data_IF_028108511514
#
_entry.id   IF_028108511514
#
_cell.length_a   1.000
_cell.length_b   1.000
_cell.length_c   1.000
_cell.angle_alpha   90.00
_cell.angle_beta   90.00
_cell.angle_gamma   90.00
#
_symmetry.space_group_name_H-M   'P 1'
#
loop_
_entity.id
_entity.type
_entity.pdbx_description
1 polymer ?
#
# COMPACT_ATOMS: atom_id res chain seq x y z
N UNK A 1 -19.76 2.16 -1.12
CA UNK A 1 -19.70 0.68 -0.61
C UNK A 1 -20.61 0.00 -0.83
N UNK A 2 -20.87 -1.02 -2.21
CA UNK A 2 -21.83 -1.76 -2.47
C UNK A 2 -21.50 -3.07 -1.88
N UNK A 3 -22.49 -3.11 -0.01
CA UNK A 3 -22.57 -4.47 0.35
C UNK A 3 -23.18 -5.31 -0.83
N UNK A 4 -22.54 -6.36 -1.09
CA UNK A 4 -23.38 -7.29 -1.77
C UNK A 4 -23.47 -8.45 -0.24
N UNK A 5 -24.46 -9.65 -0.57
CA UNK A 5 -24.71 -9.91 0.67
C UNK A 5 -24.28 -10.65 0.82
N UNK A 6 -22.87 -11.03 2.13
CA UNK A 6 -22.39 -12.60 2.58
C UNK A 6 -23.10 -13.35 3.17
N UNK A 7 -23.35 -14.31 2.52
CA UNK A 7 -24.19 -15.65 3.72
C UNK A 7 -23.50 -15.90 4.83
N UNK A 8 -24.40 -16.35 5.68
CA UNK A 8 -24.15 -16.59 6.63
C UNK A 8 -24.45 -17.80 6.73
N UNK A 9 -23.52 -19.13 7.12
CA UNK A 9 -23.89 -20.49 7.84
C UNK A 9 -22.30 -21.05 8.17
N UNK A 10 -21.66 -21.19 8.72
CA UNK A 10 -21.71 -22.53 9.84
C UNK A 10 -20.51 -22.54 11.31
N UNK A 11 -21.42 -22.44 11.91
CA UNK A 11 -21.03 -23.00 13.32
C UNK A 11 -20.10 -24.47 13.48
N UNK A 12 -18.81 -24.66 13.92
CA UNK A 12 -18.49 -25.91 14.63
C UNK A 12 -17.67 -25.91 15.42
N UNK A 13 -18.00 -26.05 16.86
CA UNK A 13 -17.56 -26.48 17.64
C UNK A 13 -16.56 -27.32 18.10
N UNK A 14 -15.07 -27.21 18.57
CA UNK A 14 -14.60 -28.33 18.99
C UNK A 14 -13.79 -27.73 19.91
N UNK A 15 -14.37 -28.60 21.11
CA UNK A 15 -13.45 -28.52 22.54
C UNK A 15 -12.08 -29.01 22.35
N UNK A 16 -11.35 -27.80 23.34
CA UNK A 16 -10.50 -28.31 23.74
C UNK A 16 -8.99 -29.47 24.49
N UNK A 17 -7.93 -29.00 24.39
CA UNK A 17 -6.54 -29.54 24.80
C UNK A 17 -5.26 -28.51 25.64
N UNK A 18 -5.56 -28.58 26.91
CA UNK A 18 -4.87 -27.68 27.71
C UNK A 18 -3.29 -28.88 27.50
N UNK A 19 -2.29 -27.73 26.85
CA UNK A 19 -1.06 -27.94 27.22
C UNK A 19 -0.28 -26.61 27.29
N UNK A 20 0.55 -26.57 28.81
CA UNK A 20 1.30 -26.13 29.33
C UNK A 20 2.39 -25.63 29.09
N UNK A 21 2.65 -24.70 28.07
CA UNK A 21 3.75 -24.08 27.02
C UNK A 21 4.45 -23.56 27.96
N UNK A 22 5.71 -23.76 28.55
CA UNK A 22 6.56 -23.21 29.27
C UNK A 22 7.19 -21.38 28.09
N UNK A 23 6.36 -20.49 28.59
CA UNK A 23 6.76 -18.90 27.48
C UNK A 23 8.15 -18.48 28.28
N UNK A 24 9.33 -18.89 27.55
CA UNK A 24 10.40 -17.78 27.30
C UNK A 24 9.74 -16.86 26.36
N UNK A 25 9.58 -15.70 27.92
CA UNK A 25 9.97 -14.71 27.69
C UNK A 25 11.09 -14.22 27.13
N UNK A 26 10.87 -13.86 25.73
CA UNK A 26 12.35 -13.19 24.81
C UNK A 26 11.55 -11.38 25.22
N UNK A 27 12.16 -10.99 25.68
CA UNK A 27 12.61 -9.49 26.23
C UNK A 27 12.55 -8.85 24.59
N UNK A 28 11.10 -7.83 25.18
CA UNK A 28 10.84 -7.46 23.96
C UNK A 28 12.17 -6.42 23.80
N UNK A 29 12.86 -6.16 22.50
CA UNK A 29 13.93 -4.64 22.59
C UNK A 29 13.37 -4.06 22.80
N UNK A 30 14.18 -2.73 23.37
CA UNK A 30 13.00 -1.71 23.33
C UNK A 30 13.14 -0.69 22.40
N UNK A 31 12.24 -0.26 21.95
CA UNK A 31 11.69 0.47 20.53
C UNK A 31 11.56 1.46 21.20
N UNK A 32 12.57 2.56 20.31
CA UNK A 32 12.76 4.18 21.15
C UNK A 32 11.54 4.91 20.01
N UNK A 33 10.10 5.53 20.00
CA UNK A 33 9.47 5.72 19.37
C UNK A 33 9.53 7.83 19.68
N UNK A 34 10.19 8.53 18.95
CA UNK A 34 10.45 10.04 18.71
C UNK A 34 9.25 10.84 17.73
N UNK A 35 8.64 11.76 18.40
CA UNK A 35 7.58 12.06 17.55
C UNK A 35 8.72 13.49 16.84
N UNK A 36 8.03 13.91 15.76
CA UNK A 36 8.81 14.62 14.61
C UNK A 36 7.75 15.81 14.36
N UNK A 37 8.48 16.93 13.74
CA UNK A 37 6.98 17.89 12.99
C UNK A 37 8.21 18.41 11.94
N UNK A 38 7.14 17.64 10.68
CA UNK A 38 8.21 17.83 9.21
C UNK A 38 8.04 19.02 8.73
N UNK A 39 8.23 20.25 8.02
CA UNK A 39 8.07 21.20 7.18
C UNK A 39 7.93 20.58 5.66
N UNK A 40 7.33 20.62 5.17
CA UNK A 40 6.73 20.12 3.84
C UNK A 40 6.06 20.59 2.91
N UNK A 41 6.24 22.13 2.08
CA UNK A 41 5.87 23.15 1.78
C UNK A 41 4.93 23.97 2.68
N UNK A 42 3.86 24.17 2.26
CA UNK A 42 2.42 24.83 3.21
C UNK A 42 2.04 23.77 4.50
N UNK A 43 2.67 22.84 4.50
CA UNK A 43 2.16 21.60 5.74
C UNK A 43 3.28 21.18 6.64
N UNK A 44 2.74 21.19 7.80
CA UNK A 44 3.71 20.41 8.64
C UNK A 44 3.19 19.12 8.85
N UNK A 45 4.29 17.97 8.69
CA UNK A 45 3.58 16.95 8.74
C UNK A 45 4.06 16.32 9.90
N UNK A 46 3.15 15.86 10.71
CA UNK A 46 3.53 15.30 12.40
C UNK A 46 4.05 13.68 11.75
N UNK A 47 5.11 13.28 12.46
CA UNK A 47 5.23 11.69 12.18
C UNK A 47 6.06 11.59 13.42
N UNK A 48 6.45 10.01 13.12
CA UNK A 48 7.19 9.15 14.35
C UNK A 48 8.29 8.33 13.44
N UNK A 49 9.67 8.83 14.27
CA UNK A 49 10.49 7.51 14.12
C UNK A 49 10.46 7.09 15.01
N UNK A 50 11.02 5.44 14.59
CA UNK A 50 11.00 4.63 15.35
C UNK A 50 12.19 3.98 15.40
N UNK A 51 13.24 4.23 16.42
CA UNK A 51 14.49 3.66 16.42
C UNK A 51 14.23 2.41 17.87
N UNK A 52 15.58 1.49 16.88
CA UNK A 52 15.68 0.29 17.65
C UNK A 52 16.94 0.48 18.70
N UNK A 53 16.76 -0.23 19.52
CA UNK A 53 17.87 -0.39 20.77
C UNK A 53 19.29 -0.12 20.75
N UNK A 54 19.52 -0.65 19.85
CA UNK A 54 20.81 -0.38 19.47
C UNK A 54 21.10 0.16 18.41
N UNK A 55 22.10 0.59 17.63
CA UNK A 55 22.70 1.89 16.62
C UNK A 55 21.91 0.93 15.42
N UNK A 56 21.32 1.67 14.80
CA UNK A 56 21.10 0.85 13.27
C UNK A 56 21.89 0.40 12.52
N UNK A 57 21.39 -0.20 11.98
CA UNK A 57 22.17 -0.78 10.58
C UNK A 57 21.73 -0.21 9.39
N UNK A 58 20.09 0.41 8.84
CA UNK A 58 19.83 1.25 8.10
C UNK A 58 18.50 2.23 8.64
N UNK A 59 17.83 2.78 7.15
CA UNK A 59 16.65 3.79 8.02
C UNK A 59 16.02 3.41 6.43
N UNK A 60 14.41 3.89 6.77
CA UNK A 60 13.47 3.54 5.66
C UNK A 60 12.30 4.84 6.37
N UNK A 61 12.18 5.06 5.04
CA UNK A 61 10.98 6.05 5.24
C UNK A 61 9.74 5.24 4.63
N UNK A 62 8.62 5.55 5.42
CA UNK A 62 7.28 4.20 5.46
C UNK A 62 6.00 5.25 4.81
N UNK A 63 5.68 4.80 3.58
CA UNK A 63 5.14 5.47 2.18
C UNK A 63 3.44 4.46 2.69
N UNK A 64 2.80 5.03 3.06
CA UNK A 64 1.00 4.62 3.22
C UNK A 64 0.48 4.54 1.73
N UNK A 65 -0.61 3.66 1.25
CA UNK A 65 -1.67 3.33 0.15
C UNK A 65 -2.33 4.96 0.06
N UNK A 66 -3.19 4.57 -0.73
CA UNK A 66 -4.41 5.10 -0.87
C UNK A 66 -5.09 5.84 -0.03
N UNK A 67 -5.48 6.81 -0.06
CA UNK A 67 -6.06 7.79 1.47
C UNK A 67 -5.88 8.64 1.94
N UNK A 68 -6.48 9.51 2.99
CA UNK A 68 -6.02 10.28 4.18
C UNK A 68 -5.76 9.36 5.05
N UNK A 69 -4.62 9.07 5.22
CA UNK A 69 -4.21 7.95 6.56
C UNK A 69 -3.61 8.49 7.15
N UNK A 70 -3.59 8.39 8.46
CA UNK A 70 -2.45 9.03 9.91
C UNK A 70 -1.54 8.20 9.47
N UNK A 71 -0.01 7.84 9.98
CA UNK A 71 1.15 7.70 10.08
C UNK A 71 0.94 5.81 10.04
N UNK A 72 -0.01 5.76 10.89
CA UNK A 72 0.00 4.44 11.65
C UNK A 72 -0.66 3.60 10.43
N UNK A 73 -1.88 4.08 9.41
CA UNK A 73 -2.30 3.31 8.54
C UNK A 73 -3.29 2.36 8.78
N UNK A 74 -4.44 2.63 9.94
CA UNK A 74 -5.20 1.61 10.45
C UNK A 74 -5.97 0.90 9.64
N UNK A 75 -6.10 -0.16 9.48
CA UNK A 75 -6.70 -1.39 8.51
C UNK A 75 -7.04 -2.08 9.48
N UNK A 76 -8.67 -2.53 10.02
CA UNK A 76 -9.51 -3.10 10.38
C UNK A 76 -9.08 -3.63 11.57
N UNK A 77 -8.98 -2.39 12.20
CA UNK A 77 -8.32 -1.92 13.70
C UNK A 77 -6.58 -2.07 14.17
N UNK A 78 -5.82 -2.59 13.21
CA UNK A 78 -4.35 -3.01 13.04
C UNK A 78 -3.86 -1.45 12.64
N UNK A 79 -3.02 -1.19 13.13
CA UNK A 79 -1.82 -0.02 12.78
C UNK A 79 -0.90 -0.80 12.08
N UNK A 80 -1.27 -0.56 11.15
CA UNK A 80 -0.51 -1.50 9.68
C UNK A 80 1.05 -0.93 9.82
N UNK A 81 1.40 -0.04 9.31
CA UNK A 81 2.04 0.82 8.99
C UNK A 81 3.42 0.85 10.90
N UNK A 82 2.19 1.13 11.68
CA UNK A 82 3.09 0.92 12.98
C UNK A 82 3.87 -0.08 13.50
N UNK A 83 2.97 -1.25 13.25
CA UNK A 83 3.68 -2.67 13.43
C UNK A 83 4.19 -3.01 12.31
N UNK A 84 4.48 -2.20 11.55
CA UNK A 84 5.54 -2.38 10.26
C UNK A 84 7.04 -2.27 11.03
N UNK A 85 6.82 -0.69 11.33
CA UNK A 85 8.12 0.36 12.28
C UNK A 85 8.42 -0.61 13.20
N UNK A 86 7.83 -0.95 13.82
CA UNK A 86 7.78 -1.69 15.07
C UNK A 86 8.97 -3.09 15.04
N UNK A 87 8.50 -3.62 14.40
CA UNK A 87 8.73 -5.16 13.69
C UNK A 87 10.55 -4.74 13.09
N UNK A 88 10.51 -3.54 11.84
CA UNK A 88 11.45 -3.23 11.31
C UNK A 88 12.66 -2.97 12.63
N UNK A 89 12.17 -2.05 13.36
CA UNK A 89 13.06 -1.89 14.85
C UNK A 89 13.81 -2.61 15.02
N UNK A 90 12.94 -4.05 15.65
CA UNK A 90 13.19 -5.35 16.25
C UNK A 90 14.61 -5.98 15.50
N UNK A 91 14.47 -5.69 14.13
CA UNK A 91 15.66 -6.16 13.52
C UNK A 91 16.64 -4.95 12.72
N UNK A 92 17.16 -3.88 13.63
CA UNK A 92 17.70 -2.70 14.18
C UNK A 92 17.82 -1.98 12.60
N UNK A 93 16.04 -1.76 12.21
CA UNK A 93 16.74 -0.77 10.89
C UNK A 93 15.48 0.32 11.45
N UNK A 94 16.23 1.34 11.31
CA UNK A 94 15.18 2.46 12.19
C UNK A 94 14.21 3.19 11.05
N UNK A 95 12.95 3.57 11.13
CA UNK A 95 11.58 4.06 10.38
C UNK A 95 11.75 5.04 10.79
N UNK A 96 10.84 5.92 9.87
CA UNK A 96 9.97 7.23 9.41
C UNK A 96 8.86 6.80 9.10
N UNK A 97 7.57 7.18 9.96
CA UNK A 97 6.34 7.63 8.85
C UNK A 97 5.61 8.71 9.52
N UNK A 98 4.91 9.19 8.53
CA UNK A 98 4.16 10.65 9.10
C UNK A 98 3.05 10.64 8.61
N UNK A 99 1.47 11.55 9.40
CA UNK A 99 0.24 11.65 8.68
C UNK A 99 0.39 12.45 7.61
N UNK A 100 -0.88 12.13 6.57
CA UNK A 100 -0.65 13.04 5.41
C UNK A 100 -1.41 14.29 5.95
N UNK A 101 -0.98 15.07 4.93
CA UNK A 101 -1.63 16.35 4.95
C UNK A 101 -2.77 17.15 5.35
N UNK A 102 -3.44 17.51 6.38
CA UNK A 102 -4.83 17.73 6.60
C UNK A 102 -5.46 16.55 7.43
N UNK A 103 -4.85 15.69 7.76
CA UNK A 103 -5.28 14.56 8.41
C UNK A 103 -4.44 14.03 9.77
N UNK A 104 -4.49 13.60 10.48
CA UNK A 104 -4.53 13.23 12.21
C UNK A 104 -3.56 14.75 12.74
N UNK A 105 -2.38 14.84 12.98
CA UNK A 105 -1.56 15.64 13.70
C UNK A 105 -1.02 16.63 13.05
N UNK A 106 -1.38 16.17 11.48
CA UNK A 106 -0.58 17.10 10.15
C UNK A 106 -1.30 18.29 9.92
N UNK A 107 -0.82 19.48 9.50
CA UNK A 107 -1.54 20.63 9.32
C UNK A 107 -1.51 20.97 7.44
N UNK A 108 -2.02 21.60 7.34
CA UNK A 108 -2.37 21.92 5.75
C UNK A 108 -3.41 21.69 5.30
N UNK A 109 -3.38 21.71 3.98
CA UNK A 109 -4.59 20.93 3.02
C UNK A 109 -4.75 19.84 3.28
N UNK A 110 -6.16 19.36 2.84
CA UNK A 110 -6.16 17.88 2.20
C UNK A 110 -5.74 17.46 1.19
N UNK A 111 -4.80 16.53 0.80
CA UNK A 111 -4.47 16.09 -0.51
C UNK A 111 -5.35 15.39 -1.03
N UNK A 112 -5.73 15.97 -2.61
CA UNK A 112 -6.68 15.60 -3.45
C UNK A 112 -6.29 14.42 -4.30
N UNK A 113 -5.14 13.97 -4.81
CA UNK A 113 -4.35 12.89 -5.06
C UNK A 113 -2.93 12.69 -4.53
N UNK A 114 -2.65 11.56 -5.00
CA UNK A 114 -1.14 11.37 -4.60
C UNK A 114 0.22 12.02 -5.14
N UNK A 115 0.05 12.38 -6.18
CA UNK A 115 1.38 13.41 -6.87
C UNK A 115 1.59 14.48 -5.34
N UNK A 116 0.12 15.13 -5.29
CA UNK A 116 0.52 15.87 -4.10
C UNK A 116 1.70 15.44 -3.04
N UNK A 117 1.74 14.16 -2.89
CA UNK A 117 2.40 13.70 -1.48
C UNK A 117 3.77 13.61 -2.02
N UNK A 118 4.13 13.50 -3.10
CA UNK A 118 5.55 13.12 -3.65
C UNK A 118 6.51 14.47 -3.11
N UNK A 119 5.97 15.82 -3.26
CA UNK A 119 7.24 16.80 -2.58
C UNK A 119 7.40 16.55 -0.98
N UNK A 120 5.86 16.10 -0.47
CA UNK A 120 6.23 15.89 1.15
C UNK A 120 7.26 15.20 1.34
N UNK A 121 6.74 13.86 0.71
CA UNK A 121 7.76 12.89 1.29
C UNK A 121 8.88 13.07 1.27
N UNK A 122 9.55 13.18 -0.22
CA UNK A 122 10.78 14.39 -0.18
C UNK A 122 11.27 14.84 0.69
N UNK A 123 10.34 15.58 1.53
CA UNK A 123 10.61 16.73 2.90
C UNK A 123 10.75 15.47 3.96
N UNK A 124 10.43 14.52 3.76
CA UNK A 124 10.32 13.81 5.02
C UNK A 124 11.69 13.07 4.77
N UNK A 125 12.24 12.34 3.78
CA UNK A 125 13.60 11.75 3.36
C UNK A 125 14.65 12.46 3.53
N UNK A 126 14.25 13.68 3.13
CA UNK A 126 15.29 15.09 3.77
C UNK A 126 15.87 15.20 5.07
N UNK A 127 14.58 14.89 6.05
CA UNK A 127 14.58 14.90 7.51
C UNK A 127 15.09 14.19 7.25
N UNK A 128 14.96 13.03 7.34
CA UNK A 128 15.42 11.50 7.98
C UNK A 128 16.91 11.50 7.70
N UNK A 129 17.45 11.70 6.43
CA UNK A 129 19.06 12.18 6.16
C UNK A 129 19.81 12.71 6.88
N UNK A 130 19.17 13.83 7.67
CA UNK A 130 19.84 14.76 8.10
C UNK A 130 19.69 14.69 9.63
N UNK A 131 19.54 13.34 10.21
CA UNK A 131 19.46 13.31 11.56
C UNK A 131 20.45 12.09 11.47
N UNK A 132 21.16 12.63 13.32
CA UNK A 132 22.32 12.15 14.23
C UNK A 132 22.10 10.60 13.82
N UNK A 133 21.24 10.25 14.13
CA UNK A 133 20.57 8.74 14.45
C UNK A 133 20.93 7.69 13.22
N UNK A 134 20.97 8.35 12.19
CA UNK A 134 21.37 7.51 10.65
C UNK A 134 21.96 8.09 9.69
N UNK A 135 22.93 9.04 10.36
CA UNK A 135 23.70 9.74 9.23
C UNK A 135 24.88 8.89 9.02
N UNK A 136 25.41 8.85 8.03
CA UNK A 136 26.51 7.73 7.10
C UNK A 136 25.73 6.16 7.21
N UNK A 137 24.48 6.26 7.38
CA UNK A 137 23.96 4.30 6.98
C UNK A 137 23.09 4.68 5.84
N UNK A 138 23.30 3.37 5.39
CA UNK A 138 22.06 2.60 3.85
C UNK A 138 20.45 3.54 4.68
N UNK A 139 20.39 4.99 4.05
CA UNK A 139 18.75 5.12 3.44
C UNK A 139 17.93 5.20 2.75
N UNK A 140 16.68 4.28 2.89
CA UNK A 140 16.02 3.54 1.91
C UNK A 140 14.43 4.28 1.83
N UNK A 141 13.39 3.96 0.94
CA UNK A 141 11.94 4.40 0.92
C UNK A 141 11.06 3.15 0.88
N UNK A 142 10.26 2.78 1.37
CA UNK A 142 9.40 1.70 1.19
C UNK A 142 7.74 2.49 0.75
N UNK A 143 7.33 1.93 -0.16
CA UNK A 143 5.96 2.35 -0.66
C UNK A 143 4.92 0.77 -0.63
N UNK A 144 3.98 0.87 0.14
CA UNK A 144 2.56 0.46 0.49
C UNK A 144 1.44 1.18 -0.97
N UNK A 145 1.26 -0.42 -1.89
CA UNK A 145 -0.11 -0.24 -2.48
C UNK A 145 0.19 1.54 -3.54
N UNK A 146 -0.92 2.23 -3.35
CA UNK A 146 -0.19 3.49 -4.38
C UNK A 146 1.19 3.97 -4.00
N UNK A 147 1.46 4.08 -2.70
CA UNK A 147 2.69 4.66 -2.31
C UNK A 147 4.03 3.88 -2.45
N UNK A 148 3.60 2.60 -3.76
CA UNK A 148 4.57 2.34 -4.52
C UNK A 148 5.47 3.03 -6.01
N UNK A 149 4.08 3.71 -6.23
CA UNK A 149 4.25 4.78 -7.28
C UNK A 149 4.82 5.96 -7.04
N UNK A 150 4.18 6.41 -5.26
CA UNK A 150 5.05 7.84 -4.80
C UNK A 150 6.35 7.90 -4.23
N UNK A 151 6.86 6.22 -4.27
CA UNK A 151 8.22 6.08 -3.64
C UNK A 151 8.90 6.21 -5.02
N UNK A 152 8.59 5.76 -5.93
CA UNK A 152 9.41 5.72 -7.59
C UNK A 152 9.27 7.10 -7.75
N UNK A 153 8.33 8.20 -8.09
CA UNK A 153 8.70 9.36 -8.56
C UNK A 153 9.47 10.13 -7.32
N UNK A 154 9.44 10.00 -5.70
CA UNK A 154 10.54 10.21 -4.71
C UNK A 154 11.75 10.25 -5.68
N UNK A 155 12.14 9.25 -5.63
CA UNK A 155 13.24 8.45 -5.87
C UNK A 155 13.84 9.40 -7.18
N UNK A 156 12.72 9.77 -8.32
CA UNK A 156 13.38 10.63 -9.64
C UNK A 156 13.52 11.92 -9.31
N UNK A 157 13.25 12.19 -8.37
CA UNK A 157 12.88 13.94 -8.12
C UNK A 157 14.02 14.29 -6.80
N UNK A 158 14.82 13.75 -6.34
CA UNK A 158 16.19 14.27 -5.53
C UNK A 158 17.35 13.75 -6.34
N UNK A 159 18.11 15.34 -5.71
CA UNK A 159 19.40 15.43 -6.56
C UNK A 159 20.34 14.61 -5.06
N UNK A 160 20.30 14.06 -4.01
CA UNK A 160 20.71 12.97 -3.07
C UNK A 160 19.86 11.76 -3.29
N UNK A 161 20.58 10.63 -3.75
CA UNK A 161 20.34 8.88 -3.86
C UNK A 161 19.86 8.82 -2.67
N UNK A 162 18.96 7.63 -2.75
CA UNK A 162 18.41 6.76 -1.92
C UNK A 162 19.45 5.69 -1.80
N UNK A 163 19.58 4.60 -1.15
CA UNK A 163 20.53 3.64 -1.41
C UNK A 163 19.41 2.50 -1.84
N UNK A 164 18.18 2.56 -1.42
CA UNK A 164 17.41 1.29 -1.52
C UNK A 164 16.09 1.63 -1.89
N UNK A 165 15.17 1.06 -2.78
CA UNK A 165 13.89 1.18 -2.86
C UNK A 165 12.95 -0.05 -2.59
N UNK A 166 11.95 -0.29 -1.42
CA UNK A 166 11.18 -1.60 -1.34
C UNK A 166 9.51 -0.93 -1.81
N UNK A 167 9.44 -1.57 -2.85
CA UNK A 167 7.53 -1.78 -2.74
C UNK A 167 6.70 -2.82 -2.51
N UNK A 168 5.79 -2.91 -2.18
CA UNK A 168 4.59 -3.59 -1.42
C UNK A 168 3.55 -3.54 -1.58
N UNK A 169 2.53 -4.91 -2.28
CA UNK A 169 1.63 -4.75 -2.64
C UNK A 169 1.47 -3.78 -3.67
N UNK A 170 2.64 -3.67 -4.71
CA UNK A 170 3.05 -2.96 -5.29
C UNK A 170 1.97 -2.75 -7.05
N UNK A 171 1.64 -1.86 -7.17
CA UNK A 171 1.41 -1.73 -8.70
C UNK A 171 2.01 -1.34 -10.12
N UNK A 172 2.61 -2.27 -10.59
CA UNK A 172 3.02 -3.04 -11.65
C UNK A 172 2.10 -2.58 -13.02
N UNK A 173 0.70 -2.07 -12.69
CA UNK A 173 0.26 -1.70 -14.34
C UNK A 173 -0.22 -0.37 -14.21
N UNK A 174 -0.83 0.41 -15.32
CA UNK A 174 -1.26 1.24 -14.91
C UNK A 174 -2.36 1.65 -14.78
N UNK A 175 -3.23 2.59 -14.23
CA UNK A 175 -4.04 2.59 -12.54
C UNK A 175 -5.73 2.31 -13.65
N UNK A 176 -5.81 2.48 -14.56
CA UNK A 176 -7.11 1.91 -15.68
C UNK A 176 -6.91 0.04 -15.31
N UNK A 177 -5.87 -0.27 -15.80
CA UNK A 177 -6.08 -1.59 -15.84
C UNK A 177 -6.01 -2.48 -14.37
N UNK A 178 -5.66 -1.61 -13.30
CA UNK A 178 -5.57 -2.12 -12.20
C UNK A 178 -6.74 -2.13 -11.09
N UNK A 179 -7.53 -0.73 -11.91
CA UNK A 179 -8.71 -0.58 -11.12
C UNK A 179 -9.82 -1.09 -11.87
N UNK A 180 -9.71 -1.73 -13.61
CA UNK A 180 -10.56 -2.72 -13.75
C UNK A 180 -10.54 -3.83 -13.18
N UNK A 181 -9.44 -4.45 -13.34
CA UNK A 181 -9.02 -5.54 -12.76
C UNK A 181 -9.54 -5.73 -11.24
N UNK A 182 -9.21 -4.98 -10.32
CA UNK A 182 -9.92 -5.16 -8.87
C UNK A 182 -11.46 -4.86 -9.07
N UNK A 183 -11.96 -4.16 -9.84
CA UNK A 183 -13.26 -4.14 -9.64
C UNK A 183 -14.40 -4.96 -10.70
N UNK A 184 -13.93 -5.51 -11.44
CA UNK A 184 -14.37 -6.44 -12.57
C UNK A 184 -13.89 -7.96 -12.12
N UNK A 185 -13.27 -8.01 -11.21
CA UNK A 185 -12.28 -9.75 -10.87
C UNK A 185 -13.99 -10.29 -10.92
N UNK A 186 -13.61 -11.72 -11.50
CA UNK A 186 -14.43 -12.60 -11.63
C UNK A 186 -15.47 -13.15 -10.05
N UNK A 187 -14.16 -13.04 -9.46
CA UNK A 187 -14.67 -13.82 -7.85
C UNK A 187 -15.63 -12.77 -6.80
N UNK A 188 -16.00 -11.47 -7.82
CA UNK A 188 -16.89 -10.61 -7.06
C UNK A 188 -18.01 -10.79 -7.82
N UNK A 189 -18.16 -11.28 -8.95
CA UNK A 189 -19.29 -11.21 -9.83
C UNK A 189 -19.69 -12.88 -10.09
N UNK A 190 -19.66 -13.61 -8.92
CA UNK A 190 -19.81 -15.55 -9.33
C UNK A 190 -21.57 -15.67 -9.65
N UNK A 191 -22.37 -14.53 -9.27
CA UNK A 191 -23.60 -14.93 -9.66
C UNK A 191 -24.01 -14.33 -11.28
N UNK A 192 -22.78 -13.81 -11.79
CA UNK A 192 -22.86 -13.68 -13.47
C UNK A 192 -22.25 -14.43 -14.26
N UNK A 193 -23.09 -14.83 -15.40
CA UNK A 193 -21.90 -15.74 -16.00
C UNK A 193 -21.00 -15.22 -16.88
N UNK A 194 -20.24 -16.00 -17.24
CA UNK A 194 -19.06 -15.51 -18.54
C UNK A 194 -19.21 -14.11 -19.31
N UNK A 195 -20.44 -14.11 -19.92
CA UNK A 195 -20.72 -13.53 -20.56
C UNK A 195 -21.28 -11.57 -19.92
N UNK A 196 -22.00 -12.07 -18.99
CA UNK A 196 -22.06 -10.89 -17.89
C UNK A 196 -21.04 -9.76 -17.65
N UNK A 197 -20.00 -11.18 -16.97
CA UNK A 197 -19.08 -10.41 -16.29
C UNK A 197 -18.10 -9.67 -17.65
N UNK A 198 -17.82 -10.01 -18.57
CA UNK A 198 -17.78 -9.52 -19.66
C UNK A 198 -18.28 -8.03 -19.83
N UNK A 199 -19.34 -8.04 -19.76
CA UNK A 199 -20.36 -6.80 -20.18
C UNK A 199 -20.11 -5.85 -18.62
N UNK A 200 -19.88 -6.22 -17.85
CA UNK A 200 -19.98 -5.61 -16.38
C UNK A 200 -18.35 -4.90 -16.49
N UNK A 201 -17.25 -5.69 -16.87
CA UNK A 201 -15.85 -5.42 -17.35
C UNK A 201 -16.06 -3.81 -18.45
N UNK A 202 -16.82 -4.43 -19.46
CA UNK A 202 -16.53 -3.08 -21.04
C UNK A 202 -17.66 -2.01 -19.52
N UNK A 203 -18.61 -1.59 -18.76
CA UNK A 203 -19.23 -0.69 -18.63
C UNK A 203 -18.05 -0.28 -17.55
N UNK A 204 -17.35 -1.04 -16.76
CA UNK A 204 -16.32 -0.92 -15.83
C UNK A 204 -15.02 0.51 -16.54
N UNK A 205 -14.75 -0.18 -17.78
CA UNK A 205 -14.17 0.10 -18.78
C UNK A 205 -14.61 2.17 -19.39
N UNK A 206 -15.70 1.96 -19.15
CA UNK A 206 -16.85 3.02 -19.60
C UNK A 206 -16.22 4.24 -18.67
N UNK A 207 -16.55 3.61 -17.26
CA UNK A 207 -16.63 4.34 -16.10
C UNK A 207 -15.09 5.39 -16.42
N UNK A 208 -14.21 4.39 -16.44
CA UNK A 208 -12.70 5.10 -16.78
C UNK A 208 -12.47 5.83 -17.65
N UNK A 209 -13.16 6.08 -19.05
CA UNK A 209 -12.63 6.27 -20.45
C UNK A 209 -13.24 8.14 -19.55
N UNK A 210 -14.61 7.99 -19.24
CA UNK A 210 -15.29 9.29 -18.69
C UNK A 210 -14.54 9.82 -17.75
N UNK A 211 -14.44 9.20 -16.18
CA UNK A 211 -13.35 9.66 -15.29
C UNK A 211 -12.30 10.09 -16.15
N UNK A 212 -11.41 10.09 -16.92
CA UNK A 212 -10.31 10.31 -17.42
C UNK A 212 -10.48 12.09 -18.30
N UNK A 213 -11.41 11.74 -19.10
CA UNK A 213 -11.92 12.87 -19.69
C UNK A 213 -12.36 14.20 -18.80
N UNK A 214 -12.26 13.92 -17.39
CA UNK A 214 -13.19 15.10 -16.57
C UNK A 214 -14.51 15.29 -16.97
N UNK A 215 -15.18 13.86 -18.14
CA UNK A 215 -16.67 15.13 -17.90
C UNK A 215 -17.71 14.20 -16.59
N UNK A 216 -18.28 14.58 -15.84
CA UNK A 216 -19.00 14.36 -14.93
C UNK A 216 -20.15 14.08 -15.24
N UNK A 217 -20.71 14.28 -16.25
CA UNK A 217 -21.81 13.87 -17.09
C UNK A 217 -22.29 12.69 -17.19
N UNK A 218 -20.71 12.06 -18.46
CA UNK A 218 -20.16 10.78 -19.13
C UNK A 218 -19.94 10.03 -18.12
N UNK A 219 -19.02 10.53 -16.43
CA UNK A 219 -19.23 9.50 -15.78
C UNK A 219 -20.71 8.91 -15.07
N UNK A 220 -21.35 9.84 -14.26
CA UNK A 220 -22.68 9.79 -14.29
C UNK A 220 -23.99 8.98 -15.16
N UNK A 221 -23.88 8.87 -16.74
CA UNK A 221 -24.11 7.95 -17.63
C UNK A 221 -23.31 6.51 -17.24
N UNK A 222 -22.08 6.88 -17.79
CA UNK A 222 -21.42 5.50 -17.63
C UNK A 222 -21.44 4.43 -15.88
N UNK A 223 -22.04 5.10 -14.60
CA UNK A 223 -22.12 4.33 -13.64
C UNK A 223 -23.41 4.18 -13.53
N UNK A 224 -24.52 4.65 -14.14
CA UNK A 224 -25.54 4.41 -14.26
C UNK A 224 -26.28 3.51 -15.10
N UNK A 225 -25.26 3.09 -16.40
CA UNK A 225 -25.01 2.06 -17.04
C UNK A 225 -24.63 0.96 -16.45
N UNK A 226 -23.48 1.04 -15.55
CA UNK A 226 -22.91 -0.05 -15.08
C UNK A 226 -24.01 -0.42 -14.04
N UNK A 227 -24.72 0.03 -12.88
CA UNK A 227 -25.68 -0.29 -12.39
C UNK A 227 -26.78 -1.23 -12.95
N UNK A 228 -27.06 -0.71 -14.20
CA UNK A 228 -28.37 -1.68 -14.97
C UNK A 228 -27.40 -2.69 -15.39
N UNK A 229 -26.42 -2.46 -16.10
CA UNK A 229 -25.55 -4.30 -16.15
C UNK A 229 -25.51 -4.85 -14.99
N UNK A 230 -25.58 -4.77 -13.83
CA UNK A 230 -25.34 -5.59 -12.64
C UNK A 230 -26.74 -5.61 -12.43
N UNK A 231 -27.65 -5.20 -12.69
CA UNK A 231 -28.83 -5.81 -12.40
C UNK A 231 -29.69 -5.23 -11.19
N UNK A 232 -29.14 -4.06 -10.60
CA UNK A 232 -29.36 -2.95 -9.99
C UNK A 232 -30.77 -2.51 -10.20
N UNK A 233 -31.95 -2.36 -9.38
CA UNK A 233 -33.28 -1.74 -8.84
C UNK A 233 -32.57 -0.37 -9.67
N UNK A 234 -33.99 0.51 -10.15
CA UNK A 234 -34.00 2.10 -9.65
C UNK A 234 -33.81 2.79 -8.58
N UNK A 235 -33.79 1.89 -7.15
CA UNK A 235 -33.94 2.39 -5.86
C UNK A 235 -32.15 2.91 -5.64
N UNK A 236 -32.35 1.28 -5.77
CA UNK A 236 -30.91 1.05 -5.54
C UNK A 236 -29.67 1.64 -6.08
N UNK A 237 -30.04 2.30 -7.51
CA UNK A 237 -29.54 3.17 -8.68
C UNK A 237 -28.82 4.97 -7.84
N UNK A 238 -30.69 4.93 -7.48
CA UNK A 238 -30.82 6.31 -7.42
C UNK A 238 -30.34 6.22 -5.90
N UNK A 239 -30.32 5.52 -4.74
CA UNK A 239 -28.89 5.80 -4.11
C UNK A 239 -27.87 5.81 -3.73
N UNK A 240 -27.49 4.71 -4.44
CA UNK A 240 -25.55 5.18 -4.85
C UNK A 240 -24.92 5.64 -6.34
N UNK A 241 -25.53 6.51 -6.85
CA UNK A 241 -25.07 6.91 -8.33
C UNK A 241 -24.77 8.24 -7.88
N UNK A 242 -24.96 9.06 -7.14
CA UNK A 242 -24.18 9.94 -6.90
C UNK A 242 -22.87 10.52 -6.46
N UNK A 243 -22.79 9.10 -5.27
CA UNK A 243 -21.51 8.99 -4.32
C UNK A 243 -20.41 8.41 -5.35
N UNK A 244 -21.14 7.35 -6.42
CA UNK A 244 -20.04 6.94 -6.97
C UNK A 244 -19.75 7.39 -7.87
N UNK A 245 -20.85 8.41 -8.49
CA UNK A 245 -20.39 9.56 -9.93
C UNK A 245 -19.36 10.40 -9.24
N UNK A 246 -19.48 10.97 -7.77
CA UNK A 246 -18.25 12.03 -7.16
C UNK A 246 -17.08 11.53 -6.93
N UNK A 247 -17.28 10.27 -6.50
CA UNK A 247 -15.83 9.61 -6.58
C UNK A 247 -14.61 9.48 -7.66
N UNK A 248 -15.83 8.90 -8.75
CA UNK A 248 -15.11 8.34 -10.03
C UNK A 248 -14.60 9.69 -11.05
N UNK A 249 -15.60 10.57 -10.75
CA UNK A 249 -15.34 12.26 -10.53
C UNK A 249 -14.22 13.10 -10.47
N UNK A 250 -13.84 12.67 -9.50
CA UNK A 250 -12.39 13.22 -8.08
C UNK A 250 -11.33 13.51 -8.94
N UNK A 251 -10.93 14.46 -8.56
CA UNK A 251 -9.21 14.29 -8.88
C UNK A 251 -8.16 13.37 -8.89
N UNK A 252 -8.36 12.86 -7.52
CA UNK A 252 -7.71 11.59 -7.27
C UNK A 252 -8.00 10.42 -7.90
N UNK A 253 -8.95 10.14 -8.37
CA UNK A 253 -9.54 9.10 -9.36
C UNK A 253 -8.95 9.31 -11.02
N UNK A 254 -9.15 10.49 -11.12
CA UNK A 254 -8.47 11.47 -12.44
C UNK A 254 -7.09 11.08 -12.76
N UNK A 255 -6.36 11.30 -11.61
CA UNK A 255 -4.81 11.26 -11.63
C UNK A 255 -4.01 9.83 -11.23
N UNK A 256 -5.04 9.20 -10.46
CA UNK A 256 -4.87 7.55 -10.28
C UNK A 256 -4.96 6.83 -11.91
N UNK A 257 -6.20 6.66 -12.23
CA UNK A 257 -6.64 6.10 -13.55
C UNK A 257 -6.14 6.32 -14.60
N UNK A 258 -5.39 7.85 -14.93
CA UNK A 258 -3.95 7.95 -16.31
C UNK A 258 -2.74 8.09 -15.71
N UNK A 259 -2.46 7.32 -14.65
CA UNK A 259 -0.54 7.26 -14.19
C UNK A 259 -0.35 5.44 -14.63
N UNK A 260 0.77 5.39 -15.24
CA UNK A 260 1.20 4.49 -15.76
C UNK A 260 2.85 4.31 -14.75
N UNK A 261 2.86 3.73 -13.60
CA UNK A 261 4.07 3.54 -12.98
C UNK A 261 5.57 3.35 -13.56
N UNK A 262 5.31 1.91 -14.86
CA UNK A 262 6.90 1.67 -15.09
C UNK A 262 7.51 2.42 -15.94
N UNK A 263 6.80 3.97 -16.23
CA UNK A 263 8.79 4.28 -17.09
C UNK A 263 9.05 5.19 -15.82
N UNK A 264 8.39 5.53 -14.94
CA UNK A 264 9.52 6.32 -13.67
C UNK A 264 10.11 4.93 -12.78
N UNK A 265 9.47 3.93 -12.65
CA UNK A 265 10.32 2.86 -12.25
C UNK A 265 11.32 2.10 -12.65
N UNK A 266 11.32 2.56 -14.70
CA UNK A 266 12.65 2.28 -15.09
C UNK A 266 14.13 3.31 -15.33
N UNK A 267 13.72 4.07 -14.58
CA UNK A 267 14.96 4.87 -14.32
C UNK A 267 15.10 4.46 -13.13
N UNK A 268 14.83 3.87 -11.65
CA UNK A 268 15.57 3.48 -10.22
C UNK A 268 17.07 2.79 -11.04
N UNK A 269 17.83 3.08 -10.23
CA UNK A 269 19.03 2.63 -10.72
C UNK A 269 19.44 1.74 -9.65
N UNK A 270 19.03 1.65 -8.34
CA UNK A 270 19.54 0.87 -6.70
C UNK A 270 18.83 0.11 -6.92
N UNK A 271 19.01 -0.99 -5.30
CA UNK A 271 17.98 -1.95 -5.26
C UNK A 271 17.49 -1.25 -5.23
N UNK A 272 16.37 -3.07 -5.48
CA UNK A 272 14.68 -2.58 -5.67
C UNK A 272 14.52 -4.36 -4.73
N UNK A 273 13.71 -4.24 -3.62
CA UNK A 273 13.13 -5.44 -3.15
C UNK A 273 11.62 -5.18 -3.69
N UNK A 274 10.67 -5.65 -4.44
CA UNK A 274 9.64 -5.92 -4.96
C UNK A 274 8.68 -7.04 -4.45
N UNK A 275 7.80 -6.84 -3.05
CA UNK A 275 6.99 -7.65 -2.39
C UNK A 275 5.87 -7.63 -2.94
N UNK A 276 4.80 -9.20 -2.49
CA UNK A 276 3.25 -9.36 -2.89
C UNK A 276 3.22 -9.85 -2.01
N UNK A 277 1.25 -10.35 -1.47
CA UNK A 277 1.14 -11.26 -1.01
C UNK A 277 0.59 -12.20 -2.28
N UNK A 278 0.78 -13.44 -1.78
CA UNK A 278 0.12 -14.47 -3.28
C UNK A 278 -1.40 -14.38 -3.68
N UNK A 279 -1.94 -14.00 -2.28
CA UNK A 279 -3.42 -14.13 -1.86
C UNK A 279 -3.70 -12.51 -1.57
N UNK A 280 -3.10 -11.83 -3.10
CA UNK A 280 -3.58 -10.49 -2.72
C UNK A 280 -4.50 -9.77 -3.54
N UNK A 281 -5.58 -9.70 -3.11
CA UNK A 281 -6.89 -9.47 -4.47
C UNK A 281 -6.82 -7.88 -5.16
N UNK A 282 -6.03 -7.17 -4.49
CA UNK A 282 -5.75 -5.18 -4.27
C UNK A 282 -4.88 -5.45 -5.83
N UNK A 283 -3.53 -6.19 -5.92
CA UNK A 283 -2.69 -5.64 -6.67
C UNK A 283 -1.73 -7.30 -6.81
N UNK A 284 -2.87 -7.97 -7.31
CA UNK A 284 -2.11 -9.56 -7.56
C UNK A 284 -1.34 -9.71 -8.37
N UNK A 285 -0.20 -10.14 -7.57
CA UNK A 285 1.16 -10.87 -8.14
C UNK A 285 0.86 -11.67 -9.78
N UNK A 286 0.32 -11.62 -10.11
CA UNK A 286 -0.35 -12.75 -10.95
C UNK A 286 -0.13 -11.41 -12.49
N UNK A 287 -0.41 -10.32 -12.36
CA UNK A 287 -0.69 -9.29 -13.20
C UNK A 287 0.45 -8.27 -12.89
N UNK A 288 0.80 -7.86 -11.29
CA UNK A 288 2.05 -7.02 -11.22
C UNK A 288 3.33 -7.23 -11.13
N UNK A 289 3.82 -8.39 -11.00
CA UNK A 289 4.96 -8.96 -11.01
C UNK A 289 5.69 -8.70 -12.45
N UNK A 290 5.29 -9.27 -13.44
CA UNK A 290 6.31 -9.21 -14.54
C UNK A 290 6.43 -8.09 -15.16
N UNK A 291 5.45 -7.03 -14.85
CA UNK A 291 5.97 -5.22 -15.81
C UNK A 291 7.23 -4.44 -14.55
N UNK A 292 7.14 -5.24 -13.66
CA UNK A 292 8.45 -4.71 -12.71
C UNK A 292 9.89 -5.84 -13.29
N UNK A 293 9.43 -6.60 -13.58
CA UNK A 293 10.81 -7.59 -14.25
C UNK A 293 10.97 -7.27 -15.67
N UNK A 294 10.02 -6.66 -16.55
CA UNK A 294 10.40 -6.18 -17.70
C UNK A 294 10.86 -4.67 -18.07
N UNK A 295 10.65 -4.19 -16.76
CA UNK A 295 10.51 -3.11 -17.17
C UNK A 295 11.44 -2.18 -15.63
N UNK A 296 12.89 -3.12 -15.58
CA UNK A 296 13.39 -2.61 -14.40
C UNK A 296 14.84 -1.92 -15.01
N UNK A 297 15.35 -1.17 -14.91
CA UNK A 297 16.60 -0.77 -15.46
C UNK A 297 17.89 -1.98 -15.12
N UNK A 298 18.23 -1.83 -16.15
CA UNK A 298 19.28 -2.74 -16.52
C UNK A 298 20.67 -2.75 -15.37
N UNK A 299 21.00 -1.10 -14.92
CA UNK A 299 21.55 -0.86 -13.61
C UNK A 299 21.17 -1.24 -12.46
N UNK A 300 19.66 -1.55 -12.18
CA UNK A 300 19.11 -2.02 -10.73
C UNK A 300 19.25 -3.43 -11.09
N UNK A 301 19.36 -3.87 -9.17
CA UNK A 301 18.97 -5.11 -8.77
C UNK A 301 17.35 -5.37 -8.44
N UNK A 302 17.28 -6.39 -9.15
CA UNK A 302 15.33 -6.04 -8.99
C UNK A 302 14.81 -7.76 -7.79
N UNK A 303 15.44 -7.79 -6.49
CA UNK A 303 14.56 -8.85 -6.06
C UNK A 303 13.09 -8.63 -6.01
N UNK A 304 12.59 -9.83 -6.27
CA UNK A 304 10.91 -10.26 -6.45
C UNK A 304 10.94 -11.23 -4.96
N UNK A 305 9.70 -11.06 -4.16
CA UNK A 305 9.33 -11.81 -3.13
C UNK A 305 7.82 -11.93 -3.33
N UNK A 306 7.27 -13.30 -3.46
CA UNK A 306 5.73 -13.46 -3.42
C UNK A 306 5.34 -14.18 -1.88
N UNK A 307 4.80 -13.73 -1.21
CA UNK A 307 4.40 -14.17 -0.17
C UNK A 307 2.74 -14.85 -0.06
N UNK A 308 3.15 -16.29 0.01
CA UNK A 308 2.31 -17.22 -0.97
C UNK A 308 0.51 -17.44 0.12
N UNK A 309 0.81 -16.75 1.43
CA UNK A 309 -0.60 -16.89 2.17
C UNK A 309 -1.00 -15.76 3.01
N UNK A 310 -0.06 -14.42 2.32
CA UNK A 310 -0.29 -13.03 2.60
C UNK A 310 -1.37 -12.17 1.69
N UNK A 311 -2.12 -11.55 2.36
CA UNK A 311 -2.78 -10.82 1.58
C UNK A 311 -1.85 -8.78 1.48
N UNK A 312 -2.90 -8.29 0.77
CA UNK A 312 -2.67 -6.71 0.42
C UNK A 312 -1.77 -6.24 1.65
N UNK A 313 -2.24 -6.13 2.86
CA UNK A 313 -1.78 -5.19 3.85
C UNK A 313 -0.63 -6.17 5.01
N UNK A 314 -0.38 -7.64 4.43
CA UNK A 314 0.50 -8.77 5.02
C UNK A 314 -0.13 -8.66 6.68
N UNK A 315 -1.73 -8.77 6.71
CA UNK A 315 -2.09 -9.13 7.70
C UNK A 315 -2.89 -10.22 8.04
N UNK A 316 -2.76 -11.02 9.06
CA UNK A 316 -3.41 -11.99 9.88
C UNK A 316 -3.83 -12.32 11.26
N UNK A 317 -5.12 -12.66 11.02
CA UNK A 317 -5.94 -13.22 12.12
C UNK A 317 -5.25 -14.68 12.84
N UNK A 318 -5.48 -14.73 14.37
CA UNK A 318 -4.99 -16.04 14.76
C UNK A 318 -6.61 -16.75 14.63
N UNK A 319 -6.06 -18.16 14.07
CA UNK A 319 -7.72 -19.07 13.87
C UNK A 319 -8.94 -18.49 12.79
N UNK A 320 -8.20 -17.52 12.01
CA UNK A 320 -8.94 -16.62 10.19
C UNK A 320 -8.04 -17.61 9.07
N UNK A 321 -9.23 -17.57 8.17
CA UNK A 321 -8.34 -18.24 7.00
C UNK A 321 -7.38 -16.83 6.51
N UNK A 322 -6.62 -17.41 5.51
CA UNK A 322 -5.63 -16.31 4.94
C UNK A 322 -6.52 -15.52 4.08
N UNK A 323 -6.29 -13.94 4.48
CA UNK A 323 -6.95 -12.70 4.11
C UNK A 323 -8.63 -12.77 4.50
N UNK A 324 -8.74 -13.42 5.34
CA UNK A 324 -10.33 -12.65 6.41
C UNK A 324 -9.39 -11.72 7.66
N UNK A 325 -10.22 -10.70 7.61
CA UNK A 325 -10.00 -9.59 8.44
C UNK A 325 -11.28 -9.35 9.14
N UNK A 326 -10.59 -9.63 11.08
CA UNK A 326 -11.47 -9.13 12.13
C UNK A 326 -10.96 -8.24 12.90
N UNK A 327 -11.77 -7.41 12.65
CA UNK A 327 -11.78 -5.81 13.46
C UNK A 327 -10.86 -5.83 14.85
N UNK A 328 -9.72 -5.15 14.79
CA UNK A 328 -9.10 -5.26 16.83
C UNK A 328 -8.44 -6.65 16.90
N UNK A 329 -8.61 -7.76 15.78
CA UNK A 329 -7.79 -8.74 15.75
C UNK A 329 -6.71 -9.42 14.90
N UNK A 330 -6.08 -8.44 14.34
CA UNK A 330 -5.28 -8.46 13.20
C UNK A 330 -3.85 -7.84 13.66
N UNK A 331 -3.04 -9.02 13.02
CA UNK A 331 -1.54 -8.76 13.45
C UNK A 331 -0.78 -8.66 12.41
N UNK A 332 0.50 -8.16 12.44
CA UNK A 332 1.28 -7.91 11.46
C UNK A 332 1.89 -8.99 10.77
N UNK A 333 1.80 -10.10 9.90
CA UNK A 333 2.81 -11.53 8.92
C UNK A 333 4.21 -11.37 9.54
N UNK A 334 4.93 -11.81 10.50
CA UNK A 334 6.34 -11.81 10.60
C UNK A 334 6.98 -11.79 9.05
N UNK A 335 6.42 -12.80 8.18
CA UNK A 335 6.95 -12.97 6.75
C UNK A 335 7.46 -11.44 6.08
N UNK A 336 6.88 -10.73 6.40
CA UNK A 336 6.87 -9.15 5.37
C UNK A 336 8.30 -8.18 5.85
N UNK A 337 8.43 -8.36 7.40
CA UNK A 337 9.92 -7.60 8.06
C UNK A 337 11.23 -9.22 7.85
N UNK A 338 10.93 -10.27 7.63
CA UNK A 338 11.83 -10.91 7.50
C UNK A 338 12.25 -10.98 6.35
N UNK A 339 11.27 -11.08 5.37
CA UNK A 339 11.86 -10.35 4.36
C UNK A 339 12.46 -9.55 3.68
N UNK A 340 12.14 -7.94 4.04
CA UNK A 340 12.49 -7.21 3.90
C UNK A 340 14.06 -7.52 4.93
N UNK A 341 14.38 -7.37 6.06
CA UNK A 341 15.41 -7.50 6.94
C UNK A 341 16.76 -8.51 5.85
N UNK A 342 16.01 -9.66 5.51
CA UNK A 342 17.22 -10.84 4.72
C UNK A 342 17.78 -9.95 3.74
N UNK A 343 16.80 -9.26 2.76
CA UNK A 343 16.90 -9.10 1.72
C UNK A 343 18.27 -7.54 1.87
N UNK A 344 17.74 -6.69 2.69
CA UNK A 344 18.59 -5.83 2.73
C UNK A 344 20.06 -6.28 3.56
N UNK A 345 20.25 -6.92 4.13
CA UNK A 345 21.42 -7.42 4.86
C UNK A 345 22.45 -8.27 3.97
N UNK A 346 21.65 -8.94 2.85
CA UNK A 346 22.11 -9.36 1.78
C UNK A 346 22.65 -8.35 0.62
N UNK A 347 22.15 -7.08 0.39
CA UNK A 347 22.59 -6.10 -0.53
C UNK A 347 24.04 -5.36 0.45
N UNK A 348 24.11 -5.10 1.90
CA UNK A 348 25.19 -4.49 3.16
C UNK A 348 26.05 -5.18 2.66
N UNK A 349 25.71 -6.88 2.61
CA UNK A 349 26.60 -7.73 2.76
C UNK A 349 27.74 -7.88 1.45
N UNK A 350 26.71 -7.41 -0.01
CA UNK A 350 27.49 -7.13 -0.84
C UNK A 350 28.04 -6.20 -1.28
N UNK A 351 28.18 -4.66 -0.42
CA UNK A 351 28.38 -3.60 -0.93
C UNK A 351 27.89 -3.12 -2.27
N UNK A 352 26.32 -3.84 -1.87
CA UNK A 352 25.40 -2.72 -2.64
C UNK A 352 24.47 -1.47 -2.18
N UNK A 353 24.67 -1.62 -1.14
CA UNK A 353 24.24 -0.35 -0.50
C UNK A 353 24.99 0.01 0.25
N UNK A 354 25.16 0.86 1.18
CA UNK A 354 26.00 1.95 1.72
C UNK A 354 26.13 1.71 3.19
#
# INVERSE_FOLDING_TARGET
MLRLPLDRKRNALFAGLAGSMFLASTAMADIRNVEVSIPAGDAILAGTITLPESTPKAAIVLVQGNGPHTRDQMISGARNMGLLAEALAERGIATVRVDNSGVGQSTGERIQHFKQRIPQIVAVVDHMANRPEVQGLPLGILGHSEGSMIVTEVWTQRDEPLDFVVVMGAVGRDGRTVWVDQQANPDRWTEHTPAQQAVIRAAFNSIVDASISGDRAAVEAAVRNLFKEAGATEEEIAENLEGFTDRMASPEMQVFLAHDPMPVFAKVTDPVLAVWGGIDPATSPAINVQPYIVNRNPASRLTVSVLPEEEHFFLYGEGLEPGEHKFGQMKLSPHLPNAINQWLDNEIALGKVR
#
